data_IF_121598563347
#
_entry.id   IF_121598563347
#
_cell.length_a   1.000
_cell.length_b   1.000
_cell.length_c   1.000
_cell.angle_alpha   90.00
_cell.angle_beta   90.00
_cell.angle_gamma   90.00
#
_symmetry.space_group_name_H-M   'P 1'
#
loop_
_entity.id
_entity.type
_entity.pdbx_description
1 polymer ?
#
# COMPACT_ATOMS: atom_id res chain seq x y z
N UNK A 1 -10.71 -2.27 -2.73
CA UNK A 1 -10.47 -0.79 -2.66
C UNK A 1 -11.38 -0.26 -1.63
N UNK A 2 -11.23 0.73 -0.85
CA UNK A 2 -11.92 1.14 0.08
C UNK A 2 -13.28 1.20 0.49
N UNK A 3 -13.99 0.92 1.26
CA UNK A 3 -15.60 1.16 1.46
C UNK A 3 -15.63 2.31 2.02
N UNK A 4 -16.56 3.30 1.02
CA UNK A 4 -17.23 4.39 1.56
C UNK A 4 -18.34 4.54 2.02
N UNK A 5 -18.57 4.76 3.45
CA UNK A 5 -19.92 4.90 3.86
C UNK A 5 -20.94 5.96 3.74
N UNK A 6 -21.48 6.44 3.31
CA UNK A 6 -22.38 7.23 3.70
C UNK A 6 -23.99 7.13 4.62
N UNK A 7 -23.59 8.24 5.40
CA UNK A 7 -24.51 8.05 6.17
C UNK A 7 -25.26 8.97 5.84
N UNK A 8 -26.45 8.61 5.80
CA UNK A 8 -28.07 9.64 4.93
C UNK A 8 -28.93 9.67 5.72
N UNK A 9 -29.07 9.28 7.00
CA UNK A 9 -29.94 9.62 7.76
C UNK A 9 -29.11 8.41 9.02
N UNK A 10 -30.41 8.74 10.58
CA UNK A 10 -30.19 8.09 11.34
C UNK A 10 -30.65 6.26 11.47
N UNK A 11 -29.62 5.98 10.52
CA UNK A 11 -29.92 3.99 10.30
C UNK A 11 -29.03 3.72 11.77
N UNK A 12 -30.16 2.98 12.51
CA UNK A 12 -29.84 2.31 14.01
C UNK A 12 -28.35 1.96 14.14
N UNK A 13 -27.99 2.06 14.45
CA UNK A 13 -25.91 1.70 14.43
C UNK A 13 -25.84 -0.02 14.27
N UNK A 14 -26.62 -0.36 14.82
CA UNK A 14 -27.01 -2.29 14.65
C UNK A 14 -26.76 -2.44 13.37
N UNK A 15 -27.65 -1.94 12.48
CA UNK A 15 -27.96 -2.17 11.01
C UNK A 15 -26.30 -2.29 9.69
N UNK A 16 -26.12 -0.85 10.55
CA UNK A 16 -24.54 -0.41 9.68
C UNK A 16 -23.81 -1.59 10.14
N UNK A 17 -23.71 -1.94 11.71
CA UNK A 17 -22.28 -2.80 11.88
C UNK A 17 -22.62 -4.46 10.95
N UNK A 18 -24.20 -4.76 10.74
CA UNK A 18 -24.45 -5.65 10.13
C UNK A 18 -24.43 -6.33 9.05
N UNK A 19 -23.89 -4.94 7.92
CA UNK A 19 -23.62 -4.63 6.70
C UNK A 19 -22.01 -4.82 6.92
N UNK A 20 -21.36 -3.89 7.80
CA UNK A 20 -19.57 -3.54 7.86
C UNK A 20 -18.99 -4.45 8.22
N UNK A 21 -19.94 -5.93 9.27
CA UNK A 21 -18.89 -6.85 9.95
C UNK A 21 -18.10 -7.50 8.94
N UNK A 22 -18.67 -8.28 8.16
CA UNK A 22 -17.71 -9.17 7.17
C UNK A 22 -16.39 -8.24 6.44
N UNK A 23 -16.44 -6.84 6.50
CA UNK A 23 -15.08 -6.44 6.32
C UNK A 23 -14.53 -5.52 7.45
N UNK A 24 -14.64 -5.68 8.16
CA UNK A 24 -13.69 -5.31 9.27
C UNK A 24 -12.33 -5.83 9.72
N UNK A 25 -11.76 -6.08 8.69
CA UNK A 25 -10.32 -6.38 7.79
C UNK A 25 -10.21 -5.28 7.03
N UNK A 26 -10.76 -4.68 6.43
CA UNK A 26 -10.33 -3.66 5.86
C UNK A 26 -10.53 -2.25 6.16
N UNK A 27 -9.77 -1.49 5.59
CA UNK A 27 -9.63 -0.11 6.33
C UNK A 27 -11.46 0.71 5.30
N UNK A 28 -11.84 1.58 6.10
CA UNK A 28 -13.21 2.01 6.03
C UNK A 28 -12.92 3.72 5.99
N UNK A 29 -14.20 4.33 5.70
CA UNK A 29 -13.72 5.61 5.70
C UNK A 29 -15.65 5.76 5.95
N UNK A 30 -15.82 6.67 7.16
CA UNK A 30 -16.62 6.67 7.80
C UNK A 30 -16.77 8.75 8.00
N UNK A 31 -17.34 9.18 6.50
CA UNK A 31 -18.00 10.12 6.36
C UNK A 31 -19.04 10.33 6.30
N UNK A 32 -19.23 11.66 7.55
CA UNK A 32 -20.66 12.20 8.31
C UNK A 32 -20.29 13.88 8.08
N UNK A 33 -21.48 14.19 7.57
CA UNK A 33 -22.11 15.43 6.88
C UNK A 33 -22.44 16.53 8.48
N UNK A 34 -21.74 17.45 8.74
CA UNK A 34 -22.18 18.32 10.16
C UNK A 34 -23.07 19.00 9.54
N UNK A 35 -23.44 20.18 11.28
CA UNK A 35 -24.54 21.54 10.53
C UNK A 35 -23.68 22.21 9.68
N UNK A 36 -24.12 23.96 10.27
CA UNK A 36 -23.72 24.56 9.75
C UNK A 36 -23.66 26.00 10.67
N UNK A 37 -23.41 27.24 10.52
CA UNK A 37 -23.03 28.03 11.04
C UNK A 37 -23.58 29.07 10.35
N UNK A 38 -25.11 29.87 11.58
CA UNK A 38 -26.21 30.51 11.22
C UNK A 38 -25.96 31.93 12.13
N UNK A 39 -25.40 32.87 12.24
CA UNK A 39 -24.92 33.92 12.42
C UNK A 39 -24.02 33.72 13.91
N UNK A 40 -24.39 33.29 15.33
CA UNK A 40 -23.33 32.48 16.51
C UNK A 40 -24.21 31.94 16.31
N UNK A 41 -25.01 31.19 16.37
CA UNK A 41 -25.30 29.87 16.07
C UNK A 41 -24.92 28.40 15.47
N UNK A 42 -24.63 27.42 16.15
CA UNK A 42 -24.17 26.33 15.25
C UNK A 42 -25.68 25.47 15.32
N UNK A 43 -25.95 25.41 14.13
CA UNK A 43 -27.22 24.37 13.69
C UNK A 43 -26.92 22.78 13.29
N UNK A 44 -26.95 21.71 14.46
CA UNK A 44 -26.60 20.65 13.95
C UNK A 44 -27.46 19.69 13.28
N UNK A 45 -27.20 18.52 12.81
CA UNK A 45 -28.10 17.62 11.79
C UNK A 45 -28.29 16.40 12.50
N UNK A 46 -29.37 15.52 12.11
CA UNK A 46 -29.25 13.90 12.42
C UNK A 46 -28.39 13.56 11.88
N UNK A 47 -27.66 13.76 10.56
CA UNK A 47 -26.68 13.14 10.17
C UNK A 47 -25.22 13.40 10.86
N UNK A 48 -25.24 14.20 11.35
CA UNK A 48 -23.76 14.77 12.49
C UNK A 48 -24.28 13.16 13.52
N UNK A 49 -25.56 13.67 14.42
CA UNK A 49 -25.85 12.65 15.37
C UNK A 49 -25.16 11.12 14.83
N UNK A 50 -26.33 10.21 13.94
CA UNK A 50 -25.76 9.44 13.36
C UNK A 50 -24.16 8.66 12.64
N UNK A 51 -23.34 10.02 12.14
CA UNK A 51 -21.85 9.28 12.05
C UNK A 51 -21.24 9.35 13.37
N UNK A 52 -21.83 10.44 14.40
CA UNK A 52 -20.70 10.28 15.80
C UNK A 52 -21.31 9.11 16.82
N UNK A 53 -22.43 8.50 16.71
CA UNK A 53 -22.85 7.59 16.95
C UNK A 53 -22.05 6.31 16.89
N UNK A 54 -21.67 6.24 15.71
CA UNK A 54 -21.16 4.91 14.60
C UNK A 54 -19.13 4.91 15.16
N UNK A 55 -18.79 6.36 15.70
CA UNK A 55 -17.31 6.34 15.37
C UNK A 55 -17.06 5.84 17.22
N UNK A 56 -17.40 5.91 18.22
CA UNK A 56 -16.79 5.19 19.50
C UNK A 56 -17.40 3.95 19.11
N UNK A 57 -18.37 3.63 18.49
CA UNK A 57 -18.17 1.38 18.33
C UNK A 57 -17.42 1.46 17.40
N UNK A 58 -17.72 1.85 16.29
CA UNK A 58 -16.48 1.95 15.53
C UNK A 58 -14.63 1.84 16.64
N UNK A 59 -14.34 2.81 17.12
CA UNK A 59 -13.29 2.41 17.68
C UNK A 59 -12.85 1.30 18.76
N UNK A 60 -13.91 1.47 19.47
CA UNK A 60 -14.28 0.04 20.66
C UNK A 60 -13.83 -1.49 19.96
N UNK A 61 -14.51 -1.52 18.98
CA UNK A 61 -14.54 -2.49 18.23
C UNK A 61 -13.02 -3.38 17.43
N UNK A 62 -12.33 -1.80 16.92
CA UNK A 62 -10.98 -2.08 16.59
C UNK A 62 -11.32 -1.87 14.95
N UNK A 63 -12.30 -1.52 14.15
CA UNK A 63 -12.21 -1.02 13.09
C UNK A 63 -11.13 -0.18 12.63
N UNK A 64 -10.32 -0.18 11.66
CA UNK A 64 -10.20 0.42 10.83
C UNK A 64 -10.60 1.70 10.19
N UNK A 65 -10.17 2.62 10.41
CA UNK A 65 -11.04 3.95 9.43
C UNK A 65 -10.61 5.47 9.82
N UNK A 66 -11.04 5.74 8.52
CA UNK A 66 -10.47 7.72 9.16
C UNK A 66 -11.59 8.33 8.81
N UNK A 67 -12.01 9.02 9.87
CA UNK A 67 -13.16 9.89 10.23
C UNK A 67 -13.13 11.23 9.22
N UNK A 68 -14.22 11.70 8.93
CA UNK A 68 -14.16 12.93 7.72
C UNK A 68 -15.36 13.48 8.38
N UNK A 69 -15.26 14.91 8.88
CA UNK A 69 -16.85 15.76 8.86
C UNK A 69 -16.65 16.53 7.84
N UNK A 70 -17.52 17.21 7.00
CA UNK A 70 -18.29 18.26 6.41
C UNK A 70 -18.71 19.20 7.22
N UNK A 71 -18.69 20.36 6.62
CA UNK A 71 -19.74 21.12 7.15
C UNK A 71 -20.48 21.63 6.32
N UNK A 72 -22.18 22.11 6.22
CA UNK A 72 -22.62 22.34 4.69
C UNK A 72 -22.07 23.62 4.50
N UNK A 73 -21.98 23.60 2.84
CA UNK A 73 -21.49 24.94 2.36
C UNK A 73 -19.50 24.84 2.44
N UNK A 74 -19.14 23.77 2.84
CA UNK A 74 -17.82 23.88 2.82
C UNK A 74 -17.37 22.88 1.60
N UNK A 75 -15.91 22.89 1.34
CA UNK A 75 -16.08 22.45 -0.05
C UNK A 75 -15.72 20.75 0.62
N UNK A 76 -15.99 19.63 -0.15
CA UNK A 76 -15.88 18.06 0.70
C UNK A 76 -13.91 18.29 0.60
N UNK A 77 -13.57 17.10 1.89
CA UNK A 77 -12.37 17.15 1.67
C UNK A 77 -11.92 15.96 1.14
N UNK A 78 -12.22 15.76 -0.28
CA UNK A 78 -11.72 14.77 -1.48
C UNK A 78 -10.21 14.09 -1.42
N UNK A 79 -9.31 15.19 -1.10
CA UNK A 79 -7.94 15.08 -1.04
C UNK A 79 -7.78 14.13 0.12
N UNK A 80 -8.25 14.24 1.54
CA UNK A 80 -8.01 13.24 2.26
C UNK A 80 -9.04 11.85 2.11
N UNK A 81 -9.43 11.63 1.46
CA UNK A 81 -10.28 10.72 1.09
C UNK A 81 -9.66 9.82 -0.15
N UNK A 82 -8.96 10.36 -0.84
CA UNK A 82 -8.00 10.07 -2.12
C UNK A 82 -6.80 9.51 -1.48
N UNK A 83 -5.65 10.35 -0.29
CA UNK A 83 -4.87 9.87 0.23
C UNK A 83 -5.35 8.67 1.21
N UNK A 84 -6.23 8.56 1.93
CA UNK A 84 -6.37 7.32 2.58
C UNK A 84 -6.84 6.56 1.85
N UNK A 85 -7.41 6.43 0.34
CA UNK A 85 -7.73 5.19 -0.32
C UNK A 85 -6.24 5.06 -0.75
N UNK A 86 -5.46 5.91 -1.41
CA UNK A 86 -4.15 5.29 -2.32
C UNK A 86 -3.11 5.21 -0.97
N UNK A 87 -3.20 5.59 0.11
CA UNK A 87 -2.59 4.21 1.89
C UNK A 87 -3.13 2.89 1.47
N UNK A 88 -4.19 2.98 2.13
CA UNK A 88 -5.04 1.12 1.83
C UNK A 88 -4.48 0.43 0.32
N UNK A 89 -4.79 1.22 -0.33
CA UNK A 89 -3.97 0.31 -1.71
C UNK A 89 -2.73 0.15 -2.05
N UNK A 90 -1.67 1.06 -1.57
CA UNK A 90 -0.32 0.87 -1.02
C UNK A 90 -0.48 -0.40 -0.01
N UNK A 91 -0.90 -0.28 0.61
CA UNK A 91 -1.10 -1.58 1.64
C UNK A 91 -1.47 -3.37 1.51
N UNK A 92 -2.49 -2.80 0.27
CA UNK A 92 -2.62 -4.06 -0.32
C UNK A 92 -1.96 -4.80 -0.69
N UNK A 93 -1.34 -4.00 -1.84
CA UNK A 93 -0.53 -4.34 -2.60
C UNK A 93 0.51 -5.18 -1.55
N UNK A 94 1.32 -4.30 -0.81
CA UNK A 94 2.05 -5.11 -0.16
C UNK A 94 1.83 -5.70 0.47
N UNK A 95 1.08 -6.02 1.09
CA UNK A 95 0.24 -8.01 1.17
C UNK A 95 0.26 -8.83 0.36
N UNK A 96 0.03 -8.52 -1.01
CA UNK A 96 0.10 -9.54 -1.86
C UNK A 96 1.75 -9.67 -2.83
N UNK A 97 2.41 -8.80 -2.59
CA UNK A 97 3.65 -8.61 -3.12
C UNK A 97 4.46 -9.77 -2.39
N UNK A 98 5.57 -10.21 -3.56
CA UNK A 98 6.04 -11.02 -3.62
C UNK A 98 7.24 -10.55 -3.32
N UNK A 99 8.54 -11.11 -2.70
CA UNK A 99 10.05 -10.24 -2.55
C UNK A 99 11.00 -11.63 -3.22
N UNK A 100 11.41 -11.46 -4.31
CA UNK A 100 12.72 -13.05 -4.53
C UNK A 100 14.21 -11.98 -3.98
N UNK A 101 14.38 -13.33 -3.02
CA UNK A 101 15.64 -13.47 -2.65
C UNK A 101 17.04 -14.36 -2.95
N UNK A 102 17.96 -13.86 -3.85
CA UNK A 102 18.69 -14.86 -4.01
C UNK A 102 19.88 -15.48 -3.12
N UNK A 103 20.34 -16.57 -2.73
CA UNK A 103 20.73 -16.92 -1.39
C UNK A 103 20.32 -16.50 -0.43
N UNK A 104 21.14 -16.78 0.97
CA UNK A 104 20.65 -16.48 2.29
C UNK A 104 21.40 -15.33 3.21
N UNK A 105 22.73 -15.17 2.90
CA UNK A 105 23.24 -14.89 3.70
C UNK A 105 24.58 -13.93 2.94
N UNK A 106 24.76 -12.52 2.64
CA UNK A 106 25.94 -11.94 1.69
C UNK A 106 27.12 -12.34 2.89
N UNK A 107 28.14 -12.06 2.29
CA UNK A 107 29.46 -12.04 3.11
C UNK A 107 29.48 -12.56 4.29
N UNK A 108 28.60 -13.28 5.42
CA UNK A 108 28.55 -13.52 6.15
C UNK A 108 28.08 -12.53 7.59
N UNK A 109 27.68 -11.44 6.70
CA UNK A 109 27.19 -10.40 6.92
C UNK A 109 26.42 -10.17 8.08
N UNK A 110 25.76 -9.80 9.36
CA UNK A 110 24.09 -9.88 9.95
C UNK A 110 23.31 -8.98 9.94
N UNK A 111 23.66 -7.81 9.10
CA UNK A 111 23.02 -6.81 8.27
C UNK A 111 22.14 -7.29 7.15
N UNK A 112 22.50 -8.43 6.42
CA UNK A 112 21.83 -9.47 5.47
C UNK A 112 20.82 -10.13 5.70
N UNK A 113 20.93 -10.35 6.79
CA UNK A 113 19.96 -11.62 7.35
C UNK A 113 18.49 -10.41 7.67
N UNK A 114 17.18 -10.97 7.98
CA UNK A 114 16.03 -10.32 8.23
C UNK A 114 15.06 -11.48 8.48
N UNK A 115 13.87 -11.22 9.12
CA UNK A 115 12.95 -12.20 9.80
C UNK A 115 11.62 -11.90 8.80
N UNK A 116 11.90 -13.00 8.33
CA UNK A 116 10.44 -13.36 7.53
C UNK A 116 9.53 -12.70 8.16
N UNK A 117 8.81 -13.19 9.23
CA UNK A 117 7.85 -13.35 9.89
C UNK A 117 7.55 -12.27 9.98
N UNK A 118 8.51 -11.63 10.91
CA UNK A 118 8.10 -10.06 11.62
C UNK A 118 8.05 -9.34 10.20
N UNK A 119 8.47 -9.47 8.96
CA UNK A 119 8.51 -8.48 7.86
C UNK A 119 6.99 -8.91 7.00
N UNK A 120 6.37 -10.00 6.93
CA UNK A 120 5.23 -10.54 6.98
C UNK A 120 3.71 -9.95 7.84
N UNK A 121 4.25 -9.73 8.91
CA UNK A 121 3.88 -9.58 9.70
C UNK A 121 3.18 -8.13 10.06
N UNK A 122 4.16 -7.32 10.17
CA UNK A 122 4.44 -6.02 9.56
C UNK A 122 4.22 -4.84 8.59
N UNK A 123 4.85 -5.64 7.41
CA UNK A 123 4.82 -4.80 6.20
C UNK A 123 3.81 -5.59 5.18
N UNK A 124 3.60 -6.79 5.14
CA UNK A 124 2.53 -7.51 4.03
C UNK A 124 3.53 -8.53 3.40
N UNK A 125 4.69 -8.05 2.73
CA UNK A 125 4.83 -9.21 1.49
C UNK A 125 5.80 -10.47 1.78
N UNK A 126 5.77 -11.39 1.00
CA UNK A 126 6.32 -12.79 1.16
C UNK A 126 7.95 -12.52 0.56
N UNK A 127 8.31 -13.22 1.11
CA UNK A 127 9.85 -13.63 0.62
C UNK A 127 9.97 -14.88 0.09
N UNK A 128 9.98 -15.00 -1.09
CA UNK A 128 10.72 -16.60 -1.60
C UNK A 128 11.96 -16.42 -2.26
N UNK A 129 12.53 -17.63 -1.74
CA UNK A 129 14.04 -17.68 -2.32
C UNK A 129 14.23 -18.41 -3.07
N UNK A 130 15.28 -18.25 -3.59
CA UNK A 130 15.90 -18.89 -4.57
C UNK A 130 17.38 -19.36 -4.22
N UNK A 131 17.72 -20.39 -4.49
CA UNK A 131 18.87 -20.68 -5.02
C UNK A 131 20.23 -20.42 -5.91
N UNK A 132 21.33 -20.29 -5.20
CA UNK A 132 22.02 -19.90 -6.26
C UNK A 132 22.25 -20.73 -7.37
N UNK A 133 22.04 -22.20 -6.97
CA UNK A 133 22.17 -23.16 -8.34
C UNK A 133 21.42 -22.73 -9.25
N UNK A 134 20.35 -22.65 -8.53
CA UNK A 134 18.67 -22.59 -9.74
C UNK A 134 19.08 -20.87 -10.22
N UNK A 135 19.24 -19.97 -9.47
CA UNK A 135 19.99 -19.06 -10.64
C UNK A 135 21.01 -18.95 -11.68
N UNK A 136 21.90 -19.99 -10.75
CA UNK A 136 23.08 -20.05 -12.17
C UNK A 136 22.12 -20.63 -13.60
N UNK A 137 21.22 -22.17 -13.41
CA UNK A 137 20.95 -22.37 -14.14
C UNK A 137 19.61 -21.61 -15.22
N UNK A 138 19.34 -20.80 -14.91
CA UNK A 138 18.22 -19.62 -15.29
C UNK A 138 19.00 -19.18 -16.06
N UNK A 139 20.70 -18.23 -15.68
CA UNK A 139 21.42 -17.91 -16.50
C UNK A 139 21.85 -18.07 -17.83
N UNK A 140 22.22 -19.60 -17.73
CA UNK A 140 22.50 -20.15 -19.01
C UNK A 140 21.20 -19.94 -20.08
N UNK A 141 19.69 -20.11 -19.56
CA UNK A 141 18.77 -20.04 -20.73
C UNK A 141 18.73 -18.57 -21.39
N UNK A 142 19.29 -17.34 -20.47
CA UNK A 142 19.42 -15.62 -20.89
C UNK A 142 19.74 -15.96 -22.17
N UNK A 143 18.89 -15.56 -23.22
CA UNK A 143 19.15 -14.88 -24.99
C UNK A 143 19.60 -13.71 -24.70
N UNK A 144 20.80 -13.33 -25.85
CA UNK A 144 21.46 -11.93 -26.03
C UNK A 144 20.66 -11.58 -26.28
N UNK A 145 19.71 -11.27 -27.11
CA UNK A 145 18.62 -10.60 -27.66
C UNK A 145 17.91 -10.03 -26.33
N UNK A 146 17.85 -10.21 -25.36
CA UNK A 146 17.36 -9.80 -24.10
C UNK A 146 18.42 -9.01 -22.93
N UNK A 147 19.46 -9.60 -22.50
CA UNK A 147 20.42 -8.75 -22.44
C UNK A 147 20.76 -7.41 -23.28
N UNK A 148 20.64 -7.91 -24.66
CA UNK A 148 20.42 -6.09 -25.31
C UNK A 148 19.43 -5.22 -24.98
N UNK A 149 18.67 -5.86 -25.26
CA UNK A 149 17.18 -4.77 -24.79
C UNK A 149 17.56 -4.36 -23.17
N UNK A 150 17.88 -5.21 -22.13
CA UNK A 150 17.62 -4.62 -20.91
C UNK A 150 18.90 -3.75 -21.27
N UNK A 151 20.25 -4.11 -21.59
CA UNK A 151 21.24 -2.95 -21.32
C UNK A 151 21.16 -1.72 -22.05
N UNK A 152 20.67 -1.47 -23.23
CA UNK A 152 19.91 -0.38 -24.09
C UNK A 152 19.17 0.43 -23.18
N UNK A 153 18.03 -0.68 -22.41
CA UNK A 153 17.09 0.27 -21.57
C UNK A 153 17.84 1.01 -20.74
N UNK A 154 18.93 0.43 -19.55
CA UNK A 154 19.57 1.24 -18.57
C UNK A 154 20.40 1.91 -18.89
N UNK A 155 21.28 2.22 -19.84
CA UNK A 155 22.17 3.09 -20.95
C UNK A 155 21.24 4.13 -21.43
N UNK A 156 20.00 4.31 -21.59
CA UNK A 156 19.12 5.16 -21.60
C UNK A 156 18.69 5.98 -20.47
N UNK A 157 18.87 5.29 -19.16
CA UNK A 157 17.99 5.71 -18.23
C UNK A 157 18.77 6.06 -17.14
N UNK A 158 20.25 5.76 -17.37
CA UNK A 158 21.61 6.12 -16.38
C UNK A 158 22.32 7.21 -17.20
N UNK A 159 22.55 8.28 -15.85
CA UNK A 159 23.79 8.80 -16.26
C UNK A 159 24.67 8.25 -15.64
N UNK A 160 25.92 7.89 -16.24
CA UNK A 160 27.25 7.86 -16.33
C UNK A 160 28.35 9.13 -15.90
N UNK A 161 28.85 8.72 -14.89
CA UNK A 161 29.70 10.19 -14.26
C UNK A 161 31.20 9.77 -15.58
N UNK A 162 31.24 8.56 -16.01
CA UNK A 162 32.42 7.92 -16.57
C UNK A 162 31.69 7.30 -17.18
N UNK A 163 32.56 7.54 -18.85
CA UNK A 163 31.79 6.75 -20.02
C UNK A 163 32.33 4.98 -19.50
N UNK A 164 31.47 3.93 -19.32
CA UNK A 164 32.00 2.60 -18.94
C UNK A 164 32.56 1.89 -20.24
N UNK A 165 33.35 1.30 -19.91
CA UNK A 165 34.11 0.40 -21.09
C UNK A 165 33.12 -0.51 -21.78
N UNK A 166 33.10 -0.46 -23.07
CA UNK A 166 32.67 -1.50 -24.42
C UNK A 166 32.53 -2.90 -23.38
N UNK A 167 31.24 -3.35 -23.39
CA UNK A 167 30.85 -4.60 -22.81
C UNK A 167 30.66 -4.16 -21.21
N UNK A 168 30.74 -3.47 -20.73
CA UNK A 168 30.52 -4.07 -19.43
C UNK A 168 29.43 -3.87 -18.33
N UNK A 169 28.26 -2.96 -19.90
CA UNK A 169 26.62 -2.87 -19.13
C UNK A 169 26.30 -4.23 -19.25
N UNK A 170 26.55 -4.39 -20.31
CA UNK A 170 26.19 -6.25 -21.02
C UNK A 170 26.46 -7.25 -20.42
N UNK A 171 27.67 -7.25 -19.96
CA UNK A 171 28.69 -7.74 -18.86
C UNK A 171 27.68 -8.31 -17.65
N UNK A 172 27.48 -7.02 -17.37
CA UNK A 172 27.20 -6.74 -15.78
C UNK A 172 25.32 -7.06 -15.77
N UNK A 173 24.90 -7.28 -17.06
CA UNK A 173 23.27 -7.69 -17.23
C UNK A 173 23.43 -9.60 -17.46
N UNK A 174 24.39 -9.76 -18.18
CA UNK A 174 24.70 -11.04 -18.31
C UNK A 174 24.74 -12.21 -16.97
N UNK A 175 26.12 -11.43 -16.24
CA UNK A 175 26.32 -11.89 -15.13
C UNK A 175 27.43 -13.19 -15.61
N UNK A 176 27.64 -13.55 -16.49
CA UNK A 176 28.39 -14.52 -16.78
C UNK A 176 30.13 -14.82 -16.96
N UNK A 177 30.00 -13.46 -16.36
CA UNK A 177 31.81 -12.85 -16.03
C UNK A 177 32.00 -12.55 -14.60
N UNK A 178 31.86 -13.97 -14.02
CA UNK A 178 32.29 -13.50 -12.44
C UNK A 178 33.80 -14.87 -12.20
#
# INVERSE_FOLDING_TARGET
GPYGLLSRNTAPSWAVFSVIEPFRHKPMILWGLSGWQEGARFVTTADQAGTTALRKPMEDMGYKFKYIVNYRGEEPRIAEIVEYAEAARAASILRTAKIGMAGYRDMRLYGTLYDGVSLRSQIGPEIEHFDLLEISQLMDGVKNEEIAAISSALKKRWTFVKEPKPGTVENSVDRKSV
#
